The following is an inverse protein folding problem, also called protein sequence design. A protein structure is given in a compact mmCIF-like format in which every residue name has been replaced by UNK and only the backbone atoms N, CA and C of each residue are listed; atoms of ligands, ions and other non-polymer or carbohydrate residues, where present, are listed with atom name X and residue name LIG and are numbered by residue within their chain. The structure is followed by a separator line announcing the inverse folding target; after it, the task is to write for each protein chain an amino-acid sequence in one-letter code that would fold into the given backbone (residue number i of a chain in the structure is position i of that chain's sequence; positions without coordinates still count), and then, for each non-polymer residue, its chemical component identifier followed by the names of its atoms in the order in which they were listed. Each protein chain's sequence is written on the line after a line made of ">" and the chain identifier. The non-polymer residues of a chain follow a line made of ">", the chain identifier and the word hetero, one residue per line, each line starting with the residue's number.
data_IF_374436065994
#
_entry.id   IF_374436065994
#
_cell.length_a   1.000
_cell.length_b   1.000
_cell.length_c   1.000
_cell.angle_alpha   90.00
_cell.angle_beta   90.00
_cell.angle_gamma   90.00
#
_symmetry.space_group_name_H-M   'P 1'
#
loop_
_entity.id
_entity.type
_entity.pdbx_description
1 polymer ?
#
# COMPACT_ATOMS: atom_id res chain seq x y z
N UNK A 1 -66.67 -19.86 37.63
CA UNK A 1 -65.89 -18.56 37.91
C UNK A 1 -64.88 -18.50 38.35
N UNK A 2 -63.58 -18.05 37.47
CA UNK A 2 -61.97 -17.86 37.95
C UNK A 2 -61.59 -18.69 36.36
N UNK A 3 -61.30 -17.46 35.50
CA UNK A 3 -59.76 -17.76 34.50
C UNK A 3 -58.49 -17.53 35.51
N UNK A 4 -57.68 -18.65 35.05
CA UNK A 4 -56.35 -17.61 34.95
C UNK A 4 -55.60 -18.82 34.32
N UNK A 5 -55.30 -18.74 32.97
CA UNK A 5 -53.74 -17.97 32.38
C UNK A 5 -52.39 -17.94 32.45
N UNK A 6 -52.04 -18.71 31.26
CA UNK A 6 -50.28 -18.65 31.16
C UNK A 6 -50.46 -18.75 29.42
N UNK A 7 -49.43 -17.80 29.04
CA UNK A 7 -48.23 -18.32 28.03
C UNK A 7 -47.46 -16.97 28.42
N UNK A 8 -46.09 -17.42 28.51
CA UNK A 8 -45.28 -16.61 28.52
C UNK A 8 -43.57 -16.65 28.15
N UNK A 9 -43.85 -17.57 27.18
CA UNK A 9 -42.63 -18.39 26.82
C UNK A 9 -42.09 -17.84 25.04
N UNK A 10 -42.94 -17.08 24.29
CA UNK A 10 -42.49 -17.03 22.91
C UNK A 10 -42.15 -15.68 22.98
N UNK A 11 -41.52 -14.98 23.67
CA UNK A 11 -40.88 -13.54 23.90
C UNK A 11 -39.00 -13.66 23.79
N UNK A 12 -38.48 -14.56 23.99
CA UNK A 12 -37.04 -15.26 24.43
C UNK A 12 -36.47 -15.52 23.14
N UNK A 13 -37.05 -16.35 22.41
CA UNK A 13 -36.61 -16.81 21.20
C UNK A 13 -36.51 -15.72 20.01
N UNK A 14 -37.35 -14.73 19.82
CA UNK A 14 -37.45 -13.48 18.63
C UNK A 14 -36.44 -12.57 19.21
N UNK A 15 -35.88 -12.35 20.57
CA UNK A 15 -35.09 -11.68 20.39
C UNK A 15 -33.54 -11.43 20.42
N UNK A 16 -33.51 -13.10 20.74
CA UNK A 16 -31.92 -13.90 20.30
C UNK A 16 -31.39 -13.58 19.22
N UNK A 17 -32.60 -13.72 18.58
CA UNK A 17 -32.24 -13.99 16.52
C UNK A 17 -32.36 -12.29 16.45
N UNK A 18 -32.44 -10.94 16.86
CA UNK A 18 -32.40 -10.08 16.37
C UNK A 18 -31.11 -9.29 17.16
N UNK A 19 -30.57 -10.26 18.27
CA UNK A 19 -29.07 -9.69 18.67
C UNK A 19 -28.06 -10.48 17.89
N UNK A 20 -28.18 -11.57 17.20
CA UNK A 20 -27.35 -12.27 16.85
C UNK A 20 -26.67 -11.42 15.16
N UNK A 21 -28.80 -11.21 14.72
CA UNK A 21 -28.67 -9.93 13.17
C UNK A 21 -27.72 -8.89 13.52
N UNK A 22 -27.75 -8.16 14.56
CA UNK A 22 -26.74 -7.22 15.28
C UNK A 22 -25.73 -6.90 14.96
N UNK A 23 -25.13 -7.94 15.66
CA UNK A 23 -23.66 -8.36 15.77
C UNK A 23 -23.16 -9.01 14.68
N UNK A 24 -23.34 -9.62 14.08
CA UNK A 24 -22.81 -9.96 12.57
C UNK A 24 -23.12 -8.34 11.69
N UNK A 25 -23.89 -8.14 11.60
CA UNK A 25 -23.84 -6.58 11.09
C UNK A 25 -22.55 -5.81 11.46
N UNK A 26 -22.59 -5.38 13.08
CA UNK A 26 -21.64 -4.85 14.06
C UNK A 26 -19.92 -5.40 13.20
N UNK A 27 -19.84 -6.75 13.05
CA UNK A 27 -18.93 -7.57 12.70
C UNK A 27 -18.16 -7.50 11.33
N UNK A 28 -19.48 -7.64 10.42
CA UNK A 28 -19.04 -6.81 8.63
C UNK A 28 -18.75 -5.35 8.86
N UNK A 29 -19.37 -4.48 9.42
CA UNK A 29 -18.85 -3.22 9.65
C UNK A 29 -17.55 -2.80 9.53
N UNK A 30 -16.86 -3.35 11.05
CA UNK A 30 -15.84 -3.32 12.02
C UNK A 30 -14.54 -4.15 10.55
N UNK A 31 -14.97 -5.52 10.08
CA UNK A 31 -13.96 -6.07 9.01
C UNK A 31 -13.37 -5.25 7.92
N UNK A 32 -14.58 -4.45 7.21
CA UNK A 32 -14.72 -3.60 5.93
C UNK A 32 -13.71 -2.42 6.74
N UNK A 33 -14.11 -2.22 8.23
CA UNK A 33 -13.31 -0.99 8.40
C UNK A 33 -11.61 -1.62 8.32
N UNK A 34 -11.36 -2.18 8.91
CA UNK A 34 -10.41 -2.88 9.31
C UNK A 34 -9.42 -3.89 7.88
N UNK A 35 -10.30 -4.29 6.95
CA UNK A 35 -9.37 -4.47 5.38
C UNK A 35 -8.69 -2.67 5.31
N UNK A 36 -9.44 -1.51 5.42
CA UNK A 36 -8.69 -0.18 5.06
C UNK A 36 -7.64 0.01 5.97
N UNK A 37 -7.23 -0.73 6.78
CA UNK A 37 -6.08 -0.67 8.09
C UNK A 37 -4.65 -1.12 6.96
N UNK A 38 -4.53 -1.32 5.80
CA UNK A 38 -3.63 -1.40 5.01
C UNK A 38 -2.71 -0.38 4.16
N UNK A 39 -2.64 0.81 4.38
CA UNK A 39 -1.49 1.55 3.96
C UNK A 39 -1.47 2.70 4.80
N UNK A 40 -0.94 3.20 5.26
CA UNK A 40 -0.54 4.37 5.88
C UNK A 40 0.54 5.29 4.89
N UNK A 41 0.20 5.33 3.63
CA UNK A 41 0.48 5.89 2.55
C UNK A 41 -0.93 6.60 2.19
N UNK A 42 -1.43 7.42 1.98
CA UNK A 42 -2.81 7.84 1.20
C UNK A 42 -2.14 7.73 -0.45
N UNK A 43 -2.28 6.96 -1.29
CA UNK A 43 -2.28 6.64 -2.83
C UNK A 43 -1.82 7.76 -3.67
N UNK A 44 -0.15 7.68 -3.42
CA UNK A 44 0.90 8.77 -4.16
C UNK A 44 0.95 8.02 -5.35
N UNK A 45 0.20 8.82 -6.35
CA UNK A 45 0.74 8.30 -7.34
C UNK A 45 1.84 8.16 -8.00
N UNK A 46 2.52 6.68 -9.20
CA UNK A 46 3.53 6.49 -9.16
C UNK A 46 4.40 7.70 -9.42
N UNK A 47 3.79 8.78 -10.19
CA UNK A 47 4.46 9.74 -11.28
C UNK A 47 5.06 10.88 -9.99
N UNK A 48 4.17 11.05 -8.99
CA UNK A 48 4.74 11.91 -7.74
C UNK A 48 5.89 11.32 -7.20
N UNK A 49 6.02 10.01 -6.24
CA UNK A 49 6.36 8.81 -6.38
C UNK A 49 7.83 8.86 -7.18
N UNK A 50 7.92 8.92 -8.26
CA UNK A 50 9.30 9.00 -9.52
C UNK A 50 9.57 10.47 -9.29
N UNK A 51 9.04 11.47 -9.03
CA UNK A 51 9.36 12.80 -9.09
C UNK A 51 10.49 13.04 -8.05
N UNK A 52 10.24 12.34 -6.58
CA UNK A 52 10.94 12.24 -5.32
C UNK A 52 11.90 11.52 -5.58
N UNK A 53 12.20 10.44 -6.24
CA UNK A 53 13.31 9.59 -6.12
C UNK A 53 14.74 10.96 -7.27
N UNK A 54 13.85 11.26 -7.98
CA UNK A 54 14.98 12.17 -9.19
C UNK A 54 15.30 13.80 -7.78
N UNK A 55 14.84 13.62 -6.94
CA UNK A 55 15.30 14.76 -6.41
C UNK A 55 16.62 14.52 -5.24
N UNK A 56 16.40 12.94 -4.90
CA UNK A 56 17.50 12.72 -4.24
C UNK A 56 18.72 12.83 -5.11
N UNK A 57 19.61 13.38 -4.15
CA UNK A 57 20.93 13.68 -4.72
C UNK A 57 21.95 12.58 -4.58
N UNK A 58 22.72 12.50 -5.98
CA UNK A 58 23.70 11.71 -6.39
C UNK A 58 25.12 12.03 -6.82
N UNK A 59 25.72 12.30 -5.34
CA UNK A 59 26.98 12.25 -5.19
C UNK A 59 27.88 10.81 -5.71
N UNK A 60 29.11 11.60 -6.17
CA UNK A 60 30.12 10.66 -6.81
C UNK A 60 30.24 9.64 -5.83
N UNK A 61 30.32 8.40 -6.23
CA UNK A 61 30.45 7.14 -5.14
C UNK A 61 29.25 6.74 -4.57
N UNK A 62 28.53 7.94 -4.41
CA UNK A 62 27.89 7.42 -3.53
C UNK A 62 26.14 6.44 -4.06
N UNK A 63 25.91 5.00 -3.61
CA UNK A 63 24.63 4.14 -3.45
C UNK A 63 23.35 4.26 -2.84
N UNK A 64 23.32 5.74 -1.98
CA UNK A 64 22.32 5.83 -1.50
C UNK A 64 20.88 5.93 -1.94
N UNK A 65 21.45 6.73 -3.13
CA UNK A 65 20.27 6.83 -3.93
C UNK A 65 19.34 5.51 -4.54
N UNK A 66 19.89 4.47 -4.68
CA UNK A 66 19.64 3.28 -4.53
C UNK A 66 18.46 2.46 -4.22
N UNK A 67 18.65 3.29 -2.33
CA UNK A 67 17.79 2.30 -1.41
C UNK A 67 16.73 2.93 -1.37
N UNK A 68 16.13 3.79 -2.59
CA UNK A 68 14.67 3.65 -2.43
C UNK A 68 14.34 2.65 -3.25
N UNK A 69 14.86 1.54 -4.01
CA UNK A 69 14.18 0.25 -4.74
C UNK A 69 14.16 -1.03 -3.11
N UNK A 70 14.61 -0.63 -2.11
CA UNK A 70 14.16 -1.61 -1.25
C UNK A 70 13.50 -1.19 0.01
N UNK A 71 12.94 0.02 -0.23
CA UNK A 71 11.64 0.46 1.26
C UNK A 71 10.38 -0.21 0.83
N UNK A 72 9.93 -0.36 -0.47
CA UNK A 72 8.92 -1.45 -0.17
C UNK A 72 8.46 -2.09 -1.90
N UNK A 73 7.70 -2.94 -2.31
CA UNK A 73 7.55 -3.27 -3.42
C UNK A 73 6.70 -1.75 -4.69
N UNK A 74 6.17 -1.52 -3.64
CA UNK A 74 5.51 -0.08 -4.76
C UNK A 74 6.70 0.97 -5.08
N UNK A 75 7.63 1.13 -4.10
CA UNK A 75 8.45 2.06 -4.39
C UNK A 75 9.97 1.31 -5.60
N UNK A 76 9.73 0.16 -5.12
CA UNK A 76 10.64 -0.89 -5.91
C UNK A 76 10.09 -0.86 -7.27
N UNK A 77 8.84 -1.26 -7.52
CA UNK A 77 8.31 -1.28 -8.86
C UNK A 77 8.59 0.37 -9.77
N UNK A 78 8.26 1.59 -8.80
CA UNK A 78 8.08 2.52 -9.73
C UNK A 78 9.50 3.21 -10.31
N UNK A 79 10.54 2.91 -8.89
CA UNK A 79 11.83 3.41 -9.31
C UNK A 79 12.69 2.30 -10.14
N UNK A 80 12.38 1.54 -10.31
CA UNK A 80 12.80 0.21 -11.36
C UNK A 80 12.46 0.81 -12.90
N UNK A 81 11.13 1.18 -13.16
CA UNK A 81 10.80 1.48 -14.36
C UNK A 81 10.93 3.16 -14.94
N UNK A 82 11.10 4.05 -13.72
CA UNK A 82 11.23 5.42 -13.77
C UNK A 82 12.88 5.26 -14.55
N UNK A 83 12.59 6.02 -16.13
CA UNK A 83 13.65 5.71 -16.85
C UNK A 83 15.43 7.11 -16.31
N UNK A 84 14.41 8.26 -15.93
CA UNK A 84 15.07 9.06 -15.85
C UNK A 84 16.12 8.67 -14.19
N UNK A 85 14.99 7.64 -13.67
CA UNK A 85 16.07 7.41 -12.00
C UNK A 85 17.67 6.43 -12.53
N UNK A 86 17.77 6.01 -13.77
CA UNK A 86 18.81 5.17 -14.37
C UNK A 86 19.19 5.90 -15.19
N UNK A 87 19.51 7.14 -15.70
CA UNK A 87 20.08 7.82 -16.79
C UNK A 87 20.89 8.93 -16.26
N UNK A 88 21.28 9.06 -14.91
CA UNK A 88 22.89 10.06 -13.93
C UNK A 88 24.18 8.20 -13.90
N UNK A 89 24.83 8.58 -14.90
CA UNK A 89 25.37 7.41 -14.90
C UNK A 89 26.88 7.31 -13.82
N UNK A 90 27.17 9.07 -13.81
CA UNK A 90 28.24 9.05 -12.60
C UNK A 90 28.25 8.48 -11.40
N UNK A 91 26.93 8.52 -11.09
CA UNK A 91 26.57 7.95 -9.60
C UNK A 91 26.14 6.33 -9.70
N UNK A 92 26.47 5.92 -10.89
CA UNK A 92 26.02 4.32 -10.77
C UNK A 92 27.73 3.68 -10.51
N UNK A 93 27.45 2.34 -9.91
CA UNK A 93 29.03 1.51 -9.61
C UNK A 93 28.65 0.83 -10.89
N UNK A 94 30.54 0.85 -11.16
CA UNK A 94 30.31 -0.03 -12.39
C UNK A 94 29.91 -1.67 -12.57
N UNK A 95 29.53 -2.18 -11.52
CA UNK A 95 28.80 -3.71 -11.58
C UNK A 95 27.79 -3.46 -11.94
N UNK A 96 26.99 -2.16 -12.11
CA UNK A 96 25.30 -1.71 -11.87
C UNK A 96 25.19 -1.06 -13.43
N UNK A 97 25.90 -0.60 -14.23
CA UNK A 97 26.25 0.16 -15.48
C UNK A 97 25.11 -0.63 -16.51
N UNK A 98 25.65 -1.89 -16.75
CA UNK A 98 24.55 -2.39 -17.56
C UNK A 98 23.12 -2.46 -17.34
N UNK A 99 23.00 -2.53 -16.00
CA UNK A 99 21.88 -2.34 -15.48
C UNK A 99 20.65 -1.28 -15.43
N UNK A 100 22.17 -0.31 -15.28
CA UNK A 100 21.41 1.62 -15.31
C UNK A 100 20.80 1.89 -17.09
N UNK A 101 21.58 1.24 -17.85
CA UNK A 101 21.76 1.38 -19.20
C UNK A 101 20.40 0.79 -19.78
N UNK A 102 20.16 -0.52 -19.35
CA UNK A 102 19.08 -1.27 -19.55
C UNK A 102 17.80 -0.66 -18.84
N UNK A 103 17.76 0.45 -17.89
CA UNK A 103 16.95 0.64 -17.68
C UNK A 103 16.68 2.33 -17.66
N UNK A 104 17.24 2.66 -18.36
CA UNK A 104 17.27 4.49 -18.89
C UNK A 104 16.47 4.47 -20.51
N UNK A 105 16.14 2.99 -20.93
CA UNK A 105 15.18 2.89 -21.97
C UNK A 105 15.16 4.41 -22.92
N UNK A 106 16.48 4.15 -23.59
CA UNK A 106 16.66 5.59 -24.25
C UNK A 106 16.32 6.74 -23.81
N UNK A 107 16.01 7.38 -22.77
CA UNK A 107 16.37 8.28 -21.72
C UNK A 107 17.83 9.32 -21.91
N UNK A 108 17.61 10.59 -21.71
CA UNK A 108 19.27 11.28 -22.53
C UNK A 108 20.01 11.18 -20.75
N UNK A 109 21.18 10.25 -21.74
CA UNK A 109 21.86 9.94 -20.38
C UNK A 109 23.12 10.83 -20.03
N UNK A 110 23.29 11.17 -18.56
CA UNK A 110 24.51 12.04 -17.89
C UNK A 110 25.82 11.05 -17.73
N UNK A 111 26.94 11.54 -17.77
CA UNK A 111 27.91 11.01 -17.98
C UNK A 111 29.34 11.62 -17.14
#
# INVERSE_FOLDING_TARGET
>A
MSTSNSPNHASSETTRGLETRLEDQQRGQQQDSEARRGSLLPDIPPEILAAIFLLIPRDEGDTSWISVTHVCRLWREVALDCSCFWSDLNSVPPRFMEFALARSKGAPITV
#
